data_IF_968059084397
#
_entry.id   IF_968059084397
#
_cell.length_a   1.000
_cell.length_b   1.000
_cell.length_c   1.000
_cell.angle_alpha   90.00
_cell.angle_beta   90.00
_cell.angle_gamma   90.00
#
_symmetry.space_group_name_H-M   'P 1'
#
loop_
_entity.id
_entity.type
_entity.pdbx_description
1 polymer ?
#
# COMPACT_ATOMS: atom_id res chain seq x y z
N UNK A 1 -20.19 -0.76 -21.49
CA UNK A 1 -18.31 -0.29 -21.66
C UNK A 1 -17.48 -1.28 -22.33
N UNK A 2 -17.21 -1.02 -23.30
CA UNK A 2 -16.16 -2.04 -24.17
C UNK A 2 -15.43 -2.49 -23.46
N UNK A 3 -15.14 -4.14 -23.07
CA UNK A 3 -13.59 -4.50 -22.85
C UNK A 3 -12.51 -3.37 -22.93
N UNK A 4 -12.25 -3.30 -23.72
CA UNK A 4 -11.04 -1.93 -24.62
C UNK A 4 -11.11 -1.51 -23.18
N UNK A 5 -11.88 -0.53 -22.74
CA UNK A 5 -11.85 0.52 -21.53
C UNK A 5 -11.70 0.08 -20.10
N UNK A 6 -11.77 -1.11 -19.70
CA UNK A 6 -11.08 -1.77 -18.73
C UNK A 6 -10.11 -1.81 -19.07
N UNK A 7 -9.17 -3.34 -20.26
CA UNK A 7 -8.11 -3.29 -20.57
C UNK A 7 -6.97 -2.39 -20.60
N UNK A 8 -7.59 -0.89 -20.79
CA UNK A 8 -7.12 0.38 -20.84
C UNK A 8 -6.25 0.70 -19.53
N UNK A 9 -7.84 0.93 -18.49
CA UNK A 9 -7.62 1.30 -17.11
C UNK A 9 -6.10 0.15 -16.71
N UNK A 10 -6.41 -1.16 -17.10
CA UNK A 10 -5.70 -2.38 -16.20
C UNK A 10 -4.10 -2.01 -16.77
N UNK A 11 -4.14 -2.10 -17.88
CA UNK A 11 -2.69 -1.50 -18.54
C UNK A 11 -2.04 0.04 -18.05
N UNK A 12 -2.93 0.97 -18.03
CA UNK A 12 -2.45 2.06 -17.04
C UNK A 12 -1.97 1.84 -15.94
N UNK A 13 -2.88 1.26 -15.07
CA UNK A 13 -2.04 1.08 -13.60
C UNK A 13 -1.36 -0.17 -13.11
N UNK A 14 -1.09 -1.19 -14.30
CA UNK A 14 -0.20 -1.77 -14.52
C UNK A 14 1.48 -1.22 -15.18
N UNK A 15 1.05 -0.45 -16.21
CA UNK A 15 2.04 0.99 -16.35
C UNK A 15 2.51 1.59 -14.88
N UNK A 16 1.78 2.28 -14.30
CA UNK A 16 2.22 2.89 -12.71
C UNK A 16 2.80 2.27 -11.71
N UNK A 17 1.94 0.33 -11.60
CA UNK A 17 2.57 -0.58 -10.95
C UNK A 17 3.91 -0.81 -10.97
N UNK A 18 4.17 -0.90 -12.36
CA UNK A 18 5.97 -0.61 -13.36
C UNK A 18 6.49 0.24 -12.76
N UNK A 19 5.81 1.14 -13.15
CA UNK A 19 6.74 2.48 -12.87
C UNK A 19 7.50 2.45 -11.89
N UNK A 20 6.27 2.49 -10.74
CA UNK A 20 6.68 2.89 -9.27
C UNK A 20 7.97 1.58 -8.77
N UNK A 21 7.72 0.54 -9.24
CA UNK A 21 8.66 -0.38 -8.91
C UNK A 21 9.94 -0.78 -9.95
N UNK A 22 10.15 0.12 -10.91
CA UNK A 22 10.96 0.27 -11.68
C UNK A 22 12.08 1.85 -11.37
N UNK A 23 11.20 2.46 -10.37
CA UNK A 23 11.98 3.68 -10.21
C UNK A 23 12.94 3.37 -9.22
N UNK A 24 13.83 3.72 -8.90
CA UNK A 24 14.85 3.39 -7.81
C UNK A 24 14.29 3.84 -6.43
N UNK A 25 14.09 2.88 -5.53
CA UNK A 25 13.70 3.49 -4.21
C UNK A 25 14.55 4.69 -3.46
N UNK A 26 13.73 5.68 -3.14
CA UNK A 26 14.83 6.83 -2.52
C UNK A 26 15.86 6.55 -1.45
N UNK A 27 15.77 4.89 -0.95
CA UNK A 27 16.82 4.74 0.14
C UNK A 27 16.90 3.58 -0.36
N UNK A 28 18.16 3.05 -0.13
CA UNK A 28 18.87 1.70 -0.15
C UNK A 28 18.81 0.98 1.05
N UNK A 29 18.82 1.45 2.13
CA UNK A 29 18.83 1.00 3.45
C UNK A 29 17.40 1.50 4.27
N UNK A 30 16.68 0.77 5.25
CA UNK A 30 15.67 0.65 5.71
C UNK A 30 15.98 0.55 7.32
N UNK A 31 17.12 0.57 7.53
CA UNK A 31 16.63 0.27 9.51
C UNK A 31 16.65 -1.22 9.67
N UNK A 32 16.03 -0.58 10.42
CA UNK A 32 15.22 -2.02 11.39
C UNK A 32 13.69 -2.12 10.74
N UNK A 33 13.58 -3.48 11.32
CA UNK A 33 12.29 -3.29 11.12
C UNK A 33 10.85 -2.76 11.03
N UNK A 34 11.07 -2.06 12.44
CA UNK A 34 10.00 -0.88 12.82
C UNK A 34 10.28 -0.02 11.63
N UNK A 35 11.40 0.70 11.94
CA UNK A 35 11.43 1.64 9.70
C UNK A 35 11.07 1.50 9.21
N UNK A 36 11.28 0.10 8.49
CA UNK A 36 10.98 -0.64 7.37
C UNK A 36 8.84 -0.55 7.15
N UNK A 37 8.33 -1.39 8.46
CA UNK A 37 7.44 -1.11 8.57
C UNK A 37 6.76 0.73 8.61
N UNK A 38 7.12 1.35 8.84
CA UNK A 38 6.61 2.47 9.08
C UNK A 38 6.75 3.91 7.60
N UNK A 39 7.73 3.39 6.91
CA UNK A 39 8.12 3.49 5.56
C UNK A 39 7.18 2.49 4.98
N UNK A 40 6.59 1.63 4.90
CA UNK A 40 5.64 0.87 4.66
C UNK A 40 4.01 1.41 4.37
N UNK A 41 3.94 1.82 5.55
CA UNK A 41 2.40 2.41 5.70
C UNK A 41 2.84 3.97 5.44
N UNK A 42 3.59 4.58 5.47
CA UNK A 42 3.58 6.02 4.62
C UNK A 42 3.26 5.76 3.35
N UNK A 43 4.01 4.44 2.67
CA UNK A 43 4.04 4.37 0.76
C UNK A 43 2.64 4.59 0.93
N UNK A 44 1.41 3.30 1.61
CA UNK A 44 0.38 2.83 1.71
C UNK A 44 -0.06 4.36 1.64
N UNK A 45 0.17 5.02 2.29
CA UNK A 45 -1.26 6.04 2.70
C UNK A 45 -1.24 7.50 1.27
N UNK A 46 0.26 7.65 0.85
CA UNK A 46 0.62 8.19 -0.28
C UNK A 46 -0.25 7.86 -1.56
N UNK A 47 -0.14 6.38 -1.65
CA UNK A 47 -0.80 5.48 -2.68
C UNK A 47 -2.48 5.83 -2.62
N UNK A 48 -3.09 5.68 -1.31
CA UNK A 48 -4.25 5.66 -1.35
C UNK A 48 -4.66 6.94 -1.54
N UNK A 49 -3.72 8.16 -1.12
CA UNK A 49 -4.19 9.63 -1.21
C UNK A 49 -4.35 10.18 -2.74
N UNK A 50 -3.17 9.43 -3.55
CA UNK A 50 -3.10 9.42 -4.64
C UNK A 50 -4.14 8.65 -5.45
N UNK A 51 -4.82 7.59 -5.23
CA UNK A 51 -6.50 7.12 -5.94
C UNK A 51 -7.67 8.10 -5.29
N UNK A 52 -7.38 8.47 -3.84
CA UNK A 52 -8.54 9.68 -3.83
C UNK A 52 -8.66 11.12 -4.45
N UNK A 53 -7.33 11.20 -4.79
CA UNK A 53 -7.27 12.75 -5.97
C UNK A 53 -7.69 12.04 -7.22
N UNK A 54 -7.52 11.04 -7.46
CA UNK A 54 -7.62 10.24 -9.12
C UNK A 54 -9.48 10.13 -9.04
N UNK A 55 -9.69 9.88 -8.18
CA UNK A 55 -11.70 9.36 -7.54
C UNK A 55 -12.07 10.54 -8.01
N UNK A 56 -11.95 11.95 -7.00
CA UNK A 56 -11.88 12.91 -7.08
C UNK A 56 -12.20 13.85 -8.15
N UNK A 57 -10.98 13.40 -9.37
CA UNK A 57 -11.25 14.11 -10.88
C UNK A 57 -11.80 13.07 -11.37
N UNK A 58 -12.09 11.73 -11.53
CA UNK A 58 -13.01 11.43 -12.10
C UNK A 58 -14.60 11.34 -12.04
N UNK A 59 -14.79 11.88 -10.81
CA UNK A 59 -15.67 12.11 -10.14
C UNK A 59 -16.50 14.11 -10.72
N UNK A 60 -15.12 14.72 -10.67
CA UNK A 60 -15.18 15.85 -11.02
C UNK A 60 -15.71 15.74 -12.64
N UNK A 61 -15.53 14.78 -13.56
CA UNK A 61 -15.31 14.53 -15.13
C UNK A 61 -16.93 13.54 -14.95
N UNK A 62 -17.28 13.61 -14.45
CA UNK A 62 -18.60 12.74 -14.46
C UNK A 62 -18.52 11.70 -14.90
N UNK A 63 -17.42 10.72 -14.98
CA UNK A 63 -16.68 9.22 -15.05
C UNK A 63 -17.40 8.18 -14.23
N UNK A 64 -18.92 7.86 -14.10
CA UNK A 64 -19.33 7.23 -13.01
C UNK A 64 -18.29 5.74 -13.17
N UNK A 65 -17.90 4.92 -14.04
CA UNK A 65 -17.37 4.21 -14.67
C UNK A 65 -16.34 4.00 -13.82
N UNK A 66 -15.05 5.08 -13.77
CA UNK A 66 -14.04 4.95 -13.07
C UNK A 66 -13.66 5.04 -11.88
N UNK A 67 -15.00 5.88 -11.25
CA UNK A 67 -14.60 5.68 -9.61
C UNK A 67 -15.47 4.63 -9.01
N UNK A 68 -16.24 4.04 -9.99
CA UNK A 68 -17.02 2.59 -9.27
C UNK A 68 -15.94 1.82 -9.25
N UNK A 69 -14.79 1.72 -10.23
CA UNK A 69 -13.46 1.41 -10.83
C UNK A 69 -12.45 1.25 -9.27
N UNK A 70 -12.59 2.44 -9.34
CA UNK A 70 -11.35 2.53 -7.91
C UNK A 70 -11.75 1.87 -6.87
N UNK A 71 -13.09 2.58 -6.49
CA UNK A 71 -13.87 2.08 -5.45
C UNK A 71 -14.00 0.62 -4.89
N UNK A 72 -14.07 0.02 -6.33
CA UNK A 72 -14.28 -1.89 -5.56
C UNK A 72 -12.97 -2.20 -5.62
N UNK A 73 -12.22 -1.79 -6.56
CA UNK A 73 -10.58 -2.58 -6.97
C UNK A 73 -9.83 -2.22 -5.41
N UNK A 74 -9.56 -0.62 -5.48
CA UNK A 74 -8.45 -0.28 -4.88
C UNK A 74 -8.54 0.79 -3.46
N UNK A 75 -9.84 1.25 -3.44
CA UNK A 75 -9.82 2.06 -1.99
C UNK A 75 -10.18 1.42 -0.70
N UNK A 76 -10.93 0.30 -1.34
CA UNK A 76 -11.31 -0.87 0.05
C UNK A 76 -9.98 -1.90 0.43
N UNK A 77 -9.13 -2.45 -0.59
CA UNK A 77 -7.53 -2.89 -0.47
C UNK A 77 -7.00 -1.89 0.19
N UNK A 78 -6.77 -0.61 -0.14
CA UNK A 78 -5.64 0.26 0.56
C UNK A 78 -6.17 0.72 2.19
N UNK A 79 -7.36 0.66 2.36
CA UNK A 79 -7.78 0.62 4.05
C UNK A 79 -7.39 -0.34 4.47
N UNK A 80 -7.94 -1.50 4.01
CA UNK A 80 -7.25 -2.85 4.67
C UNK A 80 -5.72 -2.70 4.85
N UNK A 81 -4.93 -2.69 3.82
CA UNK A 81 -3.58 -2.94 3.74
C UNK A 81 -2.71 -1.58 4.71
N UNK A 82 -3.28 -0.68 4.49
CA UNK A 82 -2.90 0.81 5.73
C UNK A 82 -3.16 0.24 7.26
N UNK A 83 -4.69 -0.14 7.25
CA UNK A 83 -4.75 -0.80 8.74
C UNK A 83 -3.50 -2.32 8.95
N UNK A 84 -3.51 -2.91 8.19
CA UNK A 84 -2.72 -4.15 8.52
C UNK A 84 -1.08 -3.32 8.90
N UNK A 85 -0.63 -2.59 7.95
CA UNK A 85 0.33 -1.98 8.24
C UNK A 85 0.81 -1.40 9.45
N UNK A 86 -0.61 -0.34 9.90
CA UNK A 86 -0.69 -0.10 11.30
C UNK A 86 -0.83 -0.99 12.39
N UNK A 87 -1.33 -2.15 12.48
CA UNK A 87 -1.23 -3.33 13.70
C UNK A 87 0.19 -3.48 13.64
N UNK A 88 1.11 -3.36 12.47
CA UNK A 88 2.21 -4.07 12.61
C UNK A 88 3.19 -3.20 13.00
N UNK A 89 3.21 -1.61 12.73
CA UNK A 89 4.27 -0.67 13.33
C UNK A 89 3.45 -0.38 14.88
N UNK A 90 2.50 -0.69 15.24
CA UNK A 90 2.10 -0.98 16.64
C UNK A 90 2.43 -1.82 17.90
N UNK A 91 2.49 -2.89 17.16
CA UNK A 91 2.94 -4.37 17.76
C UNK A 91 4.48 -4.13 17.52
N UNK A 92 4.91 -3.71 16.57
CA UNK A 92 6.89 -3.33 16.67
C UNK A 92 7.07 -2.20 17.90
N UNK A 93 6.09 -1.21 18.12
CA UNK A 93 6.69 -0.13 18.51
C UNK A 93 6.08 -0.67 19.85
N UNK A 94 5.32 -1.82 20.57
CA UNK A 94 4.92 -2.03 21.80
C UNK A 94 5.98 -3.27 22.49
N UNK A 95 6.72 -3.94 21.50
CA UNK A 95 7.19 -4.56 22.21
C UNK A 95 9.31 -4.26 21.83
N UNK A 96 8.82 -3.40 21.50
CA UNK A 96 10.69 -2.26 21.84
C UNK A 96 11.35 -2.32 20.49
N UNK A 97 10.93 -3.30 19.61
CA UNK A 97 11.89 -3.65 18.33
C UNK A 97 13.00 -2.90 18.47
N UNK A 98 12.99 -1.28 18.46
CA UNK A 98 14.17 -0.68 18.46
C UNK A 98 15.47 -1.07 19.36
N UNK A 99 15.25 -1.67 20.69
CA UNK A 99 16.18 -1.95 21.73
C UNK A 99 16.00 -3.13 21.63
N UNK A 100 15.26 -4.00 21.14
CA UNK A 100 15.13 -5.55 21.11
C UNK A 100 14.67 -6.12 20.43
N UNK A 101 16.28 -6.97 19.41
CA UNK A 101 16.26 -7.56 18.69
C UNK A 101 15.02 -9.07 18.26
N UNK A 102 15.38 -9.25 19.71
CA UNK A 102 14.11 -10.86 19.61
C UNK A 102 12.65 -10.17 19.79
N UNK A 103 12.46 -8.74 19.71
CA UNK A 103 11.17 -8.76 18.91
C UNK A 103 10.49 -8.92 17.56
N UNK A 104 11.93 -8.29 16.62
CA UNK A 104 11.73 -8.25 14.96
C UNK A 104 11.41 -10.02 14.98
N UNK A 105 12.09 -10.89 15.38
CA UNK A 105 12.19 -12.24 15.41
C UNK A 105 10.89 -12.51 15.86
N UNK A 106 10.66 -12.52 16.80
CA UNK A 106 8.93 -12.71 17.25
C UNK A 106 8.39 -12.77 16.57
N UNK A 107 8.14 -11.29 16.17
CA UNK A 107 7.04 -10.68 15.14
C UNK A 107 6.99 -11.37 13.63
N UNK A 108 8.40 -12.04 13.37
CA UNK A 108 8.37 -12.10 12.10
C UNK A 108 7.91 -14.41 11.90
N UNK A 109 8.68 -14.77 12.87
CA UNK A 109 7.70 -15.91 13.29
C UNK A 109 6.17 -16.35 13.57
N UNK A 110 5.42 -15.13 14.27
CA UNK A 110 4.56 -15.38 14.69
C UNK A 110 3.25 -14.30 14.21
N UNK A 111 3.74 -13.04 13.54
CA UNK A 111 2.68 -12.18 13.15
C UNK A 111 2.63 -12.09 11.32
N UNK A 112 4.32 -12.73 10.28
CA UNK A 112 4.10 -12.43 9.29
C UNK A 112 4.28 -14.48 8.50
N UNK A 113 5.00 -15.13 9.78
CA UNK A 113 5.11 -16.65 9.55
C UNK A 113 3.76 -16.94 9.01
N UNK A 114 2.53 -16.90 9.37
CA UNK A 114 1.53 -17.43 9.52
C UNK A 114 0.95 -17.55 8.31
N UNK A 115 1.54 -16.23 7.02
CA UNK A 115 1.27 -16.19 5.77
C UNK A 115 1.30 -16.91 4.63
N UNK A 116 2.35 -18.08 5.19
CA UNK A 116 3.22 -19.02 3.81
C UNK A 116 2.34 -20.08 3.95
#
# INVERSE_FOLDING_TARGET
FSKEVQTVGEMFLLYIKIYISWMKPDRDEWGNGLEAMQCALQLEKNVNQALLDLHKIASNKVDPHLCDFLETHYLNEQVEAIKKMGNYVTNLTKMDAVNNKMAEYLFDKHTLGDQS
#
